data_IF_186874460166
#
_entry.id   IF_186874460166
#
_cell.length_a   1.000
_cell.length_b   1.000
_cell.length_c   1.000
_cell.angle_alpha   90.00
_cell.angle_beta   90.00
_cell.angle_gamma   90.00
#
_symmetry.space_group_name_H-M   'P 1'
#
loop_
_entity.id
_entity.type
_entity.pdbx_description
1 polymer ?
#
# COMPACT_ATOMS: atom_id res chain seq x y z
N UNK A 1 -9.91 -1.92 -6.54
CA UNK A 1 -10.77 -2.06 -7.63
C UNK A 1 -11.03 -1.19 -8.56
N UNK A 2 -11.61 -1.57 -9.83
CA UNK A 2 -12.12 -0.67 -10.64
C UNK A 2 -12.58 -0.92 -11.83
N UNK A 3 -13.94 0.12 -11.80
CA UNK A 3 -14.71 0.52 -12.72
C UNK A 3 -14.54 0.35 -14.27
N UNK A 4 -14.37 -0.92 -15.43
CA UNK A 4 -14.07 -1.00 -16.68
C UNK A 4 -15.37 0.22 -17.12
N UNK A 5 -14.80 1.40 -17.68
CA UNK A 5 -15.60 2.68 -18.93
C UNK A 5 -16.43 2.04 -19.95
N UNK A 6 -15.83 0.72 -20.20
CA UNK A 6 -16.97 0.14 -21.22
C UNK A 6 -18.20 -0.47 -20.75
N UNK A 7 -18.27 -0.57 -19.73
CA UNK A 7 -18.93 -1.93 -18.97
C UNK A 7 -20.57 -1.51 -19.47
N UNK A 8 -21.52 -2.06 -19.56
CA UNK A 8 -22.96 -1.80 -19.73
C UNK A 8 -23.79 -1.52 -18.35
N UNK A 9 -23.06 -2.07 -17.27
CA UNK A 9 -23.88 -2.71 -16.13
C UNK A 9 -23.10 -1.68 -14.94
N UNK A 10 -22.96 -0.45 -15.15
CA UNK A 10 -22.07 0.53 -13.57
C UNK A 10 -23.01 0.93 -13.14
N UNK A 11 -24.33 1.26 -12.62
CA UNK A 11 -24.85 1.36 -11.74
C UNK A 11 -24.93 0.13 -11.14
N UNK A 12 -25.05 -1.01 -11.17
CA UNK A 12 -24.59 -2.29 -10.80
C UNK A 12 -23.38 -2.39 -9.81
N UNK A 13 -22.33 -2.12 -10.59
CA UNK A 13 -20.78 -2.08 -10.31
C UNK A 13 -20.40 -1.06 -9.23
N UNK A 14 -20.43 -0.05 -9.54
CA UNK A 14 -21.15 1.27 -8.57
C UNK A 14 -21.52 0.76 -6.96
N UNK A 15 -22.70 0.14 -7.27
CA UNK A 15 -23.71 -0.40 -5.82
C UNK A 15 -22.79 -1.42 -4.83
N UNK A 16 -22.05 -2.32 -5.62
CA UNK A 16 -21.42 -3.33 -5.68
C UNK A 16 -20.16 -2.67 -4.91
N UNK A 17 -19.32 -2.34 -5.19
CA UNK A 17 -18.07 -1.29 -5.03
C UNK A 17 -18.37 -1.08 -3.83
N UNK A 18 -19.54 0.17 -3.48
CA UNK A 18 -19.74 0.60 -2.37
C UNK A 18 -20.46 -0.40 -1.16
N UNK A 19 -20.90 -1.49 -1.34
CA UNK A 19 -21.20 -2.69 -0.58
C UNK A 19 -20.05 -3.05 0.19
N UNK A 20 -19.20 -3.37 -0.81
CA UNK A 20 -17.51 -3.86 -0.76
C UNK A 20 -16.76 -3.29 0.20
N UNK A 21 -16.51 -2.11 -0.12
CA UNK A 21 -16.26 -0.84 0.57
C UNK A 21 -17.16 -0.26 2.14
N UNK A 22 -18.22 -0.52 2.50
CA UNK A 22 -19.07 -0.26 3.68
C UNK A 22 -18.65 -0.63 4.70
N UNK A 23 -19.11 0.30 6.07
CA UNK A 23 -18.84 -0.98 7.05
C UNK A 23 -19.12 -2.26 7.05
N UNK A 24 -20.74 -2.24 6.25
CA UNK A 24 -21.19 -3.79 6.88
C UNK A 24 -20.23 -4.72 6.28
N UNK A 25 -19.06 -4.25 5.41
CA UNK A 25 -18.60 -5.62 5.15
C UNK A 25 -16.77 -5.23 6.21
N UNK A 26 -16.91 -4.16 5.66
CA UNK A 26 -15.23 -3.66 6.45
C UNK A 26 -14.76 -4.18 7.98
N UNK A 27 -16.33 -3.71 9.11
CA UNK A 27 -16.16 -3.67 10.15
C UNK A 27 -15.92 -5.33 10.45
N UNK A 28 -15.76 -6.76 9.38
CA UNK A 28 -15.66 -7.66 9.72
C UNK A 28 -13.99 -8.02 8.73
N UNK A 29 -13.03 -8.88 9.70
CA UNK A 29 -11.73 -9.06 9.72
C UNK A 29 -12.08 -10.18 7.90
N UNK A 30 -11.40 -9.73 7.41
CA UNK A 30 -11.51 -10.52 6.00
C UNK A 30 -9.70 -11.24 5.63
N UNK A 31 -9.03 -10.62 6.44
CA UNK A 31 -7.68 -11.24 6.27
C UNK A 31 -7.39 -10.56 4.89
N UNK A 32 -8.15 -9.54 4.11
CA UNK A 32 -7.74 -8.64 2.85
C UNK A 32 -6.75 -7.02 3.45
N UNK A 33 -6.18 -7.75 4.28
CA UNK A 33 -5.27 -6.11 5.06
C UNK A 33 -6.23 -5.44 5.39
N UNK A 34 -5.56 -3.57 5.63
CA UNK A 34 -6.73 -3.04 6.42
C UNK A 34 -7.82 -2.40 5.91
N UNK A 35 -8.52 -2.05 6.33
CA UNK A 35 -10.18 -1.24 6.05
C UNK A 35 -9.81 0.04 5.43
N UNK A 36 -10.19 0.67 4.12
CA UNK A 36 -10.13 1.76 3.46
C UNK A 36 -11.26 2.69 3.68
N UNK A 37 -12.02 2.18 4.59
CA UNK A 37 -13.41 3.05 5.35
C UNK A 37 -12.46 3.54 6.76
N UNK A 38 -12.72 4.62 7.05
CA UNK A 38 -12.12 5.58 7.42
C UNK A 38 -12.72 5.06 9.18
N UNK A 39 -14.11 4.96 9.44
CA UNK A 39 -14.77 4.27 10.27
C UNK A 39 -14.62 2.63 10.99
N UNK A 40 -14.68 2.02 10.00
CA UNK A 40 -13.82 0.71 10.08
C UNK A 40 -12.11 0.51 10.39
N UNK A 41 -11.80 1.40 9.77
CA UNK A 41 -9.99 1.54 10.29
C UNK A 41 -9.97 2.24 11.65
N UNK A 42 -11.12 2.85 12.20
CA UNK A 42 -10.89 3.42 13.52
C UNK A 42 -11.30 2.21 14.88
N UNK A 43 -12.25 1.60 14.13
CA UNK A 43 -12.73 0.33 14.61
C UNK A 43 -11.32 -1.24 14.72
N UNK A 44 -10.80 -0.85 14.00
CA UNK A 44 -10.44 -2.27 13.93
C UNK A 44 -8.75 -1.44 14.42
N UNK A 45 -8.44 -0.06 14.90
CA UNK A 45 -7.56 0.45 15.61
C UNK A 45 -7.69 0.41 16.95
N UNK A 46 -8.78 0.52 17.65
CA UNK A 46 -9.40 0.99 18.72
C UNK A 46 -9.08 -0.62 19.16
N UNK A 47 -9.42 -1.97 18.73
CA UNK A 47 -9.39 -3.11 18.56
C UNK A 47 -8.03 -3.91 19.16
N UNK A 48 -7.20 -3.49 18.34
CA UNK A 48 -5.89 -3.81 18.56
C UNK A 48 -5.28 -3.31 20.08
N UNK A 49 -5.74 -1.70 19.84
CA UNK A 49 -5.15 -1.26 20.96
C UNK A 49 -5.63 -1.72 22.40
N UNK A 50 -6.87 -2.25 22.66
CA UNK A 50 -7.34 -3.14 23.23
C UNK A 50 -6.64 -3.92 24.01
N UNK A 51 -5.40 -4.46 23.42
CA UNK A 51 -4.81 -5.65 23.64
C UNK A 51 -3.18 -5.09 23.72
N UNK A 52 -2.79 -3.75 23.05
CA UNK A 52 -1.75 -3.24 22.64
C UNK A 52 -1.08 -2.53 24.07
N UNK A 53 0.22 -3.24 24.83
CA UNK A 53 0.67 -1.88 25.48
C UNK A 53 0.87 0.04 25.08
N UNK A 54 0.88 0.08 24.27
CA UNK A 54 1.44 1.34 23.24
C UNK A 54 0.53 1.63 22.36
N UNK A 55 0.07 2.94 22.12
CA UNK A 55 -0.50 2.77 20.69
C UNK A 55 0.92 3.77 19.95
N UNK A 56 0.93 2.32 18.95
CA UNK A 56 1.91 3.03 17.87
C UNK A 56 1.87 4.23 16.96
N UNK A 57 0.71 4.79 17.11
CA UNK A 57 0.30 6.30 16.59
C UNK A 57 -0.70 5.60 14.68
N UNK A 58 -0.90 4.37 14.59
CA UNK A 58 -0.73 3.62 13.50
C UNK A 58 -2.25 4.68 12.94
N UNK A 59 -3.01 4.91 13.23
CA UNK A 59 -4.37 5.89 12.84
C UNK A 59 -3.63 7.20 12.46
N UNK A 60 -2.76 8.05 13.26
CA UNK A 60 -2.35 9.16 12.77
C UNK A 60 -1.17 9.05 11.58
N UNK A 61 -0.77 8.18 11.34
CA UNK A 61 0.49 7.42 10.23
C UNK A 61 -0.93 7.46 9.61
N UNK A 62 -2.08 7.00 9.13
CA UNK A 62 -2.88 7.01 8.20
C UNK A 62 -3.22 8.19 7.65
N UNK A 63 -3.29 9.12 8.59
CA UNK A 63 -3.75 10.35 8.26
C UNK A 63 -2.88 11.53 7.40
N UNK A 64 -1.86 11.22 7.61
CA UNK A 64 -0.73 12.30 7.13
C UNK A 64 -0.18 11.34 5.50
N UNK A 65 -0.88 10.53 5.38
CA UNK A 65 -0.85 9.81 3.91
C UNK A 65 -1.57 10.27 2.87
N UNK A 66 -0.31 11.39 2.21
CA UNK A 66 -1.47 12.51 0.97
C UNK A 66 -0.49 12.14 -0.25
N UNK A 67 0.47 11.72 -0.72
CA UNK A 67 1.48 11.52 -1.56
C UNK A 67 1.26 10.11 -2.35
N UNK A 68 0.63 9.60 -3.28
CA UNK A 68 0.15 8.54 -3.85
C UNK A 68 1.98 8.13 -4.25
N UNK A 69 2.09 6.97 -3.78
CA UNK A 69 3.05 5.98 -4.19
C UNK A 69 2.88 5.48 -5.97
N UNK A 70 3.50 5.87 -6.88
CA UNK A 70 3.66 5.13 -7.97
C UNK A 70 4.77 4.35 -7.72
N UNK A 71 3.89 3.02 -7.87
CA UNK A 71 4.75 1.88 -7.53
C UNK A 71 4.99 1.54 -9.06
N UNK A 72 6.10 1.43 -9.27
CA UNK A 72 6.41 1.07 -11.04
C UNK A 72 7.46 -0.13 -10.87
N UNK A 73 7.34 -1.43 -11.28
CA UNK A 73 7.71 -2.68 -11.46
C UNK A 73 8.68 -2.56 -11.62
N UNK A 74 9.82 -2.04 -12.35
CA UNK A 74 11.33 -2.14 -12.43
C UNK A 74 12.17 -1.32 -11.88
N UNK A 75 11.57 0.02 -11.19
CA UNK A 75 11.83 0.08 -10.21
C UNK A 75 11.95 -0.46 -8.76
N UNK A 76 10.81 -1.17 -8.27
CA UNK A 76 10.71 -2.17 -7.45
C UNK A 76 12.03 -3.45 -7.88
N UNK A 77 12.03 -3.86 -9.11
CA UNK A 77 12.81 -4.50 -8.83
C UNK A 77 14.51 -4.59 -9.00
N UNK A 78 14.82 -2.97 -9.54
CA UNK A 78 16.28 -2.75 -9.24
C UNK A 78 16.52 -2.23 -7.98
N UNK A 79 15.68 -2.31 -7.07
CA UNK A 79 15.42 -2.23 -5.64
C UNK A 79 16.13 -3.36 -4.82
N UNK A 80 15.24 -4.72 -5.36
CA UNK A 80 15.13 -5.45 -4.73
C UNK A 80 16.21 -6.50 -5.13
N UNK A 81 17.16 -6.03 -5.98
CA UNK A 81 18.18 -6.78 -6.66
C UNK A 81 19.12 -6.00 -6.14
N UNK A 82 19.34 -5.35 -5.31
CA UNK A 82 20.44 -4.74 -4.26
C UNK A 82 20.13 -5.22 -2.87
N UNK A 83 18.96 -5.87 -2.51
CA UNK A 83 18.51 -6.61 -0.97
C UNK A 83 20.08 -7.32 -0.74
N UNK A 84 20.03 -8.72 -1.89
CA UNK A 84 21.35 -9.50 -1.11
C UNK A 84 22.51 -9.18 -1.25
N UNK A 85 22.73 -7.91 -1.52
CA UNK A 85 24.40 -7.97 -1.26
C UNK A 85 24.57 -6.60 -0.26
N UNK A 86 23.29 -6.15 0.43
CA UNK A 86 23.21 -5.38 1.72
C UNK A 86 23.27 -5.84 2.48
N UNK A 87 22.28 -7.24 2.72
CA UNK A 87 21.78 -8.14 3.61
C UNK A 87 23.43 -8.87 4.23
N UNK A 88 24.22 -8.94 3.22
CA UNK A 88 25.39 -10.14 3.04
C UNK A 88 26.50 -9.26 3.11
N UNK A 89 26.13 -8.01 3.03
CA UNK A 89 27.55 -6.55 3.24
C UNK A 89 28.42 -6.17 2.11
N UNK A 90 28.13 -7.27 0.85
CA UNK A 90 28.91 -6.82 -0.37
C UNK A 90 28.88 -5.70 -0.80
N UNK A 91 27.51 -5.06 -0.50
CA UNK A 91 27.18 -3.98 -0.88
C UNK A 91 27.16 -2.80 0.09
N UNK A 92 27.62 -1.49 0.33
CA UNK A 92 27.09 -0.43 0.89
C UNK A 92 25.79 0.32 0.55
N UNK A 93 25.12 0.66 1.59
CA UNK A 93 23.37 1.71 1.61
C UNK A 93 23.91 3.01 -0.26
N UNK A 94 25.04 3.30 0.35
CA UNK A 94 25.47 4.36 -0.95
C UNK A 94 25.46 3.69 -2.34
N UNK A 95 26.20 2.72 -2.30
CA UNK A 95 26.45 1.72 -3.49
C UNK A 95 25.17 1.19 -4.10
N UNK A 96 24.48 0.49 -3.28
CA UNK A 96 23.15 0.04 -3.45
C UNK A 96 22.44 0.76 -4.04
N UNK A 97 22.38 2.16 -2.95
CA UNK A 97 21.44 3.76 -4.06
C UNK A 97 21.78 4.30 -5.39
N UNK A 98 23.17 4.55 -5.31
CA UNK A 98 23.53 4.62 -6.89
C UNK A 98 23.13 3.83 -8.26
N UNK A 99 23.00 2.12 -7.72
CA UNK A 99 22.77 1.68 -8.93
C UNK A 99 21.27 1.63 -9.20
N UNK A 100 20.57 1.91 -7.98
CA UNK A 100 18.96 1.83 -8.08
C UNK A 100 18.74 3.13 -9.08
N UNK A 101 19.55 4.36 -9.20
CA UNK A 101 19.09 5.67 -9.62
C UNK A 101 19.57 5.68 -10.86
N UNK A 102 20.73 4.95 -11.09
CA UNK A 102 21.39 4.82 -12.68
C UNK A 102 20.45 3.81 -13.38
N UNK A 103 19.87 2.87 -12.82
CA UNK A 103 19.00 1.75 -13.52
C UNK A 103 17.40 2.63 -13.93
N UNK A 104 16.87 3.17 -12.87
CA UNK A 104 15.55 4.09 -13.15
C UNK A 104 15.90 4.95 -14.04
N UNK A 105 17.05 6.05 -13.94
CA UNK A 105 17.38 6.80 -15.33
C UNK A 105 18.04 6.14 -16.62
N UNK A 106 18.03 5.18 -16.83
CA UNK A 106 17.98 4.52 -18.15
C UNK A 106 16.80 3.96 -18.51
N UNK A 107 15.80 3.68 -17.33
CA UNK A 107 14.67 2.52 -17.89
C UNK A 107 13.54 4.31 -18.21
N UNK A 108 13.78 5.13 -17.53
CA UNK A 108 13.23 6.54 -17.79
C UNK A 108 13.22 6.96 -18.83
N UNK A 109 14.60 6.48 -19.48
CA UNK A 109 14.99 7.43 -20.70
C UNK A 109 14.95 6.71 -22.00
N UNK A 110 13.78 5.47 -22.01
CA UNK A 110 13.74 4.43 -23.20
C UNK A 110 12.23 5.05 -23.30
#
# INVERSE_FOLDING_TARGET
>A
MGIVSTGNQRELAESFVNMLLSRTVQDSYLYDGFPVNGGSLDAMVEQAAENAEDDMGFRALCDRLDAPILSDQVVKEAVERQLRGLSDGSLTSEQAAANVMEKTRIYLAE
#
